data_IF_551973533751
#
_entry.id   IF_551973533751
#
_cell.length_a   1.000
_cell.length_b   1.000
_cell.length_c   1.000
_cell.angle_alpha   90.00
_cell.angle_beta   90.00
_cell.angle_gamma   90.00
#
_symmetry.space_group_name_H-M   'P 1'
#
loop_
_entity.id
_entity.type
_entity.pdbx_description
1 polymer ?
#
# COMPACT_ATOMS: atom_id res chain seq x y z
N UNK A 1 -11.83 -21.31 12.40
CA UNK A 1 -10.67 -20.69 11.83
C UNK A 1 -11.52 -19.65 10.85
N UNK A 2 -11.74 -18.29 12.23
CA UNK A 2 -12.60 -17.30 11.23
C UNK A 2 -11.35 -16.46 10.69
N UNK A 3 -11.96 -16.76 9.28
CA UNK A 3 -11.21 -15.39 8.36
C UNK A 3 -11.64 -14.20 9.16
N UNK A 4 -10.52 -13.02 9.45
CA UNK A 4 -10.94 -12.17 10.21
C UNK A 4 -12.01 -11.38 8.83
N UNK A 5 -12.87 -10.90 9.53
CA UNK A 5 -13.75 -10.16 8.24
C UNK A 5 -13.22 -8.96 8.18
N UNK A 6 -12.73 -8.75 7.09
CA UNK A 6 -12.10 -7.57 6.32
C UNK A 6 -12.94 -6.30 6.60
N UNK A 7 -14.90 -6.48 6.19
CA UNK A 7 -15.42 -5.49 6.14
C UNK A 7 -15.56 -4.27 7.29
N UNK A 8 -14.62 -5.18 8.62
CA UNK A 8 -14.56 -3.97 9.88
C UNK A 8 -13.38 -3.28 9.91
N UNK A 9 -12.71 -3.50 8.92
CA UNK A 9 -11.35 -2.29 8.66
C UNK A 9 -12.15 -1.42 7.95
N UNK A 10 -12.05 -0.32 7.93
CA UNK A 10 -12.42 0.98 7.25
C UNK A 10 -11.41 1.19 6.35
N UNK A 11 -11.06 0.62 5.26
CA UNK A 11 -9.84 1.08 4.47
C UNK A 11 -9.20 2.64 4.22
N UNK A 12 -10.30 3.53 4.79
CA UNK A 12 -10.02 4.88 4.73
C UNK A 12 -8.72 5.44 5.91
N UNK A 13 -8.34 4.94 6.99
CA UNK A 13 -7.29 4.92 7.92
C UNK A 13 -6.07 4.15 7.28
N UNK A 14 -6.23 3.23 6.74
CA UNK A 14 -5.16 2.34 6.37
C UNK A 14 -4.19 3.77 5.02
N UNK A 15 -4.59 4.20 4.00
CA UNK A 15 -5.04 4.80 3.02
C UNK A 15 -4.08 6.23 3.42
N UNK A 16 -4.98 6.58 4.46
CA UNK A 16 -4.09 8.08 5.02
C UNK A 16 -2.95 8.16 5.53
N UNK A 17 -2.76 6.97 6.29
CA UNK A 17 -1.07 6.31 6.69
C UNK A 17 -0.47 6.24 5.74
N UNK A 18 -0.59 5.38 4.60
CA UNK A 18 0.16 5.49 3.65
C UNK A 18 0.63 6.11 2.10
N UNK A 19 -0.08 7.13 2.52
CA UNK A 19 0.09 8.19 1.38
C UNK A 19 0.89 9.27 1.99
N UNK A 20 1.04 9.36 3.34
CA UNK A 20 1.87 9.81 4.67
C UNK A 20 3.25 9.42 4.17
N UNK A 21 3.16 8.00 4.63
CA UNK A 21 4.31 7.28 4.88
C UNK A 21 5.29 7.42 2.38
N UNK A 22 4.07 7.27 1.90
CA UNK A 22 4.72 7.67 0.27
C UNK A 22 5.53 8.67 0.44
N UNK A 23 4.51 9.89 0.78
CA UNK A 23 5.53 11.25 0.42
C UNK A 23 6.59 11.55 1.53
N UNK A 24 6.77 11.33 2.24
CA UNK A 24 7.94 10.96 3.39
C UNK A 24 9.19 10.07 2.30
N UNK A 25 9.29 9.12 2.29
CA UNK A 25 9.72 8.19 1.48
C UNK A 25 10.10 8.39 0.81
N UNK A 26 9.50 9.06 -0.64
CA UNK A 26 10.01 10.17 -2.12
C UNK A 26 10.73 11.01 -1.61
N UNK A 27 10.62 11.37 -0.61
CA UNK A 27 11.42 12.73 -0.44
C UNK A 27 12.82 12.46 0.35
N UNK A 28 12.55 11.81 0.90
CA UNK A 28 14.20 11.20 1.82
C UNK A 28 14.70 9.85 1.08
N UNK A 29 14.27 9.03 0.73
CA UNK A 29 14.45 8.21 0.38
C UNK A 29 14.73 7.79 -1.42
N UNK A 30 16.19 7.30 -1.65
CA UNK A 30 16.40 7.05 -3.45
C UNK A 30 15.42 6.05 -3.49
N UNK A 31 14.88 5.96 -5.07
CA UNK A 31 14.07 4.83 -5.67
C UNK A 31 14.16 3.52 -5.70
N UNK A 32 15.56 2.97 -5.71
CA UNK A 32 15.77 2.28 -5.13
C UNK A 32 16.48 1.31 -3.67
N UNK A 33 16.06 2.45 -2.84
CA UNK A 33 15.78 2.20 -0.94
C UNK A 33 15.00 0.88 -0.65
N UNK A 34 15.31 -0.20 0.28
CA UNK A 34 14.38 -0.99 0.47
C UNK A 34 13.21 -0.85 1.19
N UNK A 35 13.46 0.34 2.01
CA UNK A 35 12.46 0.78 2.79
C UNK A 35 11.13 1.41 1.75
N UNK A 36 11.23 2.21 0.78
CA UNK A 36 10.63 2.61 -0.42
C UNK A 36 10.22 1.78 -1.22
N UNK A 37 10.62 0.55 -1.56
CA UNK A 37 10.36 -0.69 -2.39
C UNK A 37 9.42 -1.35 -1.05
N UNK A 38 9.78 -1.65 -0.46
CA UNK A 38 8.55 -2.40 0.63
C UNK A 38 7.32 -1.78 0.91
N UNK A 39 7.11 -0.45 1.19
CA UNK A 39 6.21 0.83 1.05
C UNK A 39 5.23 0.20 0.26
N UNK A 40 5.86 0.44 -1.11
CA UNK A 40 5.19 0.30 -2.62
C UNK A 40 4.83 -1.27 -2.51
N UNK A 41 5.58 -2.14 -2.66
CA UNK A 41 4.94 -3.74 -2.52
C UNK A 41 3.60 -3.20 -1.50
N UNK A 42 3.89 -3.41 -0.16
CA UNK A 42 2.75 -3.08 1.01
C UNK A 42 1.95 -2.67 0.51
N UNK A 43 1.63 -1.45 -0.30
CA UNK A 43 0.65 -0.67 -0.84
C UNK A 43 -0.05 -1.25 -1.79
N UNK A 44 0.71 -2.23 -3.12
CA UNK A 44 0.31 -2.60 -3.94
C UNK A 44 -0.60 -4.39 -3.77
N UNK A 45 -0.13 -4.83 -2.09
CA UNK A 45 -0.94 -5.91 -1.56
C UNK A 45 -2.43 -5.08 -1.07
N UNK A 46 -1.96 -4.14 -0.50
CA UNK A 46 -3.22 -3.72 0.20
C UNK A 46 -4.49 -3.10 -1.07
N UNK A 47 -4.07 -2.21 -2.29
CA UNK A 47 -5.19 -2.26 -3.35
C UNK A 47 -5.23 -3.72 -4.31
N UNK A 48 -5.01 -4.67 -4.07
CA UNK A 48 -4.92 -5.93 -4.78
C UNK A 48 -6.12 -6.33 -3.65
N UNK A 49 -6.04 -7.14 -2.11
CA UNK A 49 -6.76 -7.50 -1.27
C UNK A 49 -7.87 -7.20 -0.56
N UNK A 50 -7.48 -5.99 -0.18
CA UNK A 50 -8.41 -4.85 0.78
C UNK A 50 -9.71 -3.95 -0.35
N UNK A 51 -8.81 -3.36 -1.37
CA UNK A 51 -9.53 -2.49 -1.94
C UNK A 51 -10.03 -3.33 -3.43
N UNK A 52 -9.79 -4.68 -3.43
CA UNK A 52 -9.75 -5.32 -4.61
C UNK A 52 -9.93 -4.28 -6.15
N UNK A 53 -8.65 -3.59 -6.22
CA UNK A 53 -8.57 -2.54 -7.42
C UNK A 53 -7.20 -3.31 -7.68
N UNK A 54 -7.34 -4.38 -8.68
CA UNK A 54 -6.23 -5.08 -8.83
C UNK A 54 -5.14 -4.30 -10.39
N UNK A 55 -6.09 -3.43 -10.91
CA UNK A 55 -5.39 -2.81 -11.67
C UNK A 55 -4.47 -1.68 -11.40
N UNK A 56 -4.66 -0.58 -10.35
CA UNK A 56 -3.96 -0.38 -9.19
C UNK A 56 -2.81 -0.56 -8.77
N UNK A 57 -2.98 -1.87 -8.13
CA UNK A 57 -2.16 -2.60 -7.53
C UNK A 57 -0.65 -2.78 -8.69
N UNK A 58 -1.26 -3.30 -9.83
CA UNK A 58 -0.20 -3.61 -10.82
C UNK A 58 0.51 -2.34 -11.29
N UNK A 59 -0.60 -1.42 -11.28
CA UNK A 59 0.20 0.04 -11.92
C UNK A 59 1.38 0.36 -10.80
N UNK A 60 1.20 -0.02 -9.39
CA UNK A 60 2.01 0.63 -8.47
C UNK A 60 3.08 -0.47 -8.42
N UNK A 61 2.80 -1.52 -8.47
CA UNK A 61 4.05 -2.22 -8.81
C UNK A 61 5.15 -2.07 -9.84
N UNK A 62 4.98 -1.82 -10.72
CA UNK A 62 5.40 -1.43 -11.86
C UNK A 62 6.21 0.29 -11.74
N UNK A 63 5.99 1.03 -11.14
CA UNK A 63 6.48 2.39 -10.37
C UNK A 63 7.92 2.21 -9.49
#
# INVERSE_FOLDING_TARGET
MGVLDWTILNADFPLVGFYAMKDVAVADLAPTHPIRLGLALNFSVFYFEILNQSDKACSMAKE
#
